data_IF_920340339786
#
_entry.id   IF_920340339786
#
_cell.length_a   1.000
_cell.length_b   1.000
_cell.length_c   1.000
_cell.angle_alpha   90.00
_cell.angle_beta   90.00
_cell.angle_gamma   90.00
#
_symmetry.space_group_name_H-M   'P 1'
#
loop_
_entity.id
_entity.type
_entity.pdbx_description
1 polymer ?
#
# COMPACT_ATOMS: atom_id res chain seq x y z
N UNK A 1 -1.00 4.53 -4.17
CA UNK A 1 -2.31 3.71 -3.41
C UNK A 1 -2.94 4.78 -2.55
N UNK A 2 -2.50 4.47 -1.22
CA UNK A 2 -2.87 5.03 0.11
C UNK A 2 -2.90 6.24 0.24
N UNK A 3 -1.57 7.04 0.02
CA UNK A 3 -1.88 8.42 -0.43
C UNK A 3 -3.15 9.47 -1.23
N UNK A 4 -3.67 8.44 -2.69
CA UNK A 4 -4.48 8.94 -3.78
C UNK A 4 -5.74 8.22 -2.40
N UNK A 5 -6.00 7.36 -1.86
CA UNK A 5 -7.44 7.15 -0.53
C UNK A 5 -7.27 8.41 0.34
N UNK A 6 -6.33 8.88 1.34
CA UNK A 6 -6.33 10.04 1.88
C UNK A 6 -6.83 11.51 1.66
N UNK A 7 -6.06 11.92 0.10
CA UNK A 7 -7.04 12.63 -0.68
C UNK A 7 -8.35 12.87 -0.87
N UNK A 8 -9.04 11.96 -1.17
CA UNK A 8 -10.14 11.57 -1.42
C UNK A 8 -11.37 11.62 -0.65
N UNK A 9 -10.65 10.93 1.12
CA UNK A 9 -11.32 10.89 2.16
C UNK A 9 -11.20 12.62 2.85
N UNK A 10 -10.08 13.06 2.26
CA UNK A 10 -9.84 14.51 2.66
C UNK A 10 -11.32 15.34 1.86
N UNK A 11 -11.13 15.04 0.60
CA UNK A 11 -12.14 16.25 -0.03
C UNK A 11 -13.50 15.55 0.13
N UNK A 12 -13.99 14.36 0.60
CA UNK A 12 -15.21 14.01 1.01
C UNK A 12 -15.73 14.69 2.01
N UNK A 13 -14.68 14.50 2.83
CA UNK A 13 -15.02 15.80 4.61
C UNK A 13 -15.26 16.80 4.04
N UNK A 14 -14.31 17.61 2.97
CA UNK A 14 -14.60 18.79 2.50
C UNK A 14 -15.61 19.27 2.04
N UNK A 15 -16.88 17.84 1.65
CA UNK A 15 -18.07 18.11 1.04
C UNK A 15 -18.22 18.92 -0.49
N UNK A 16 -16.91 18.38 -1.09
CA UNK A 16 -16.96 19.01 -2.64
C UNK A 16 -18.28 18.60 -3.24
N UNK A 17 -18.61 19.28 -4.28
CA UNK A 17 -19.98 18.93 -4.62
C UNK A 17 -19.82 18.01 -6.46
N UNK A 18 -18.56 17.59 -6.19
CA UNK A 18 -17.84 16.30 -6.99
C UNK A 18 -18.39 15.00 -6.74
N UNK A 19 -18.38 14.87 -5.00
CA UNK A 19 -18.66 13.23 -4.52
C UNK A 19 -19.77 13.15 -3.74
N UNK A 20 -20.85 12.52 -4.03
CA UNK A 20 -21.72 11.63 -3.34
C UNK A 20 -21.68 12.19 -2.24
N UNK A 21 -22.59 12.72 -1.77
CA UNK A 21 -22.83 13.07 0.24
C UNK A 21 -22.80 12.02 0.87
N UNK A 22 -21.79 11.14 1.62
CA UNK A 22 -21.99 10.71 2.57
C UNK A 22 -22.28 11.20 3.66
N UNK A 23 -23.52 10.11 3.87
CA UNK A 23 -24.15 10.91 5.30
C UNK A 23 -23.22 9.88 6.39
N UNK A 24 -22.86 11.07 7.94
CA UNK A 24 -21.67 10.51 8.05
C UNK A 24 -22.03 9.28 9.19
N UNK A 25 -23.68 9.01 9.60
CA UNK A 25 -23.46 7.65 9.85
C UNK A 25 -23.52 6.35 9.12
N UNK A 26 -23.29 6.92 7.88
CA UNK A 26 -23.52 5.32 6.34
C UNK A 26 -21.89 5.20 6.44
N UNK A 27 -21.04 3.86 6.06
CA UNK A 27 -19.72 3.53 5.59
C UNK A 27 -19.43 4.16 4.74
N UNK A 28 -18.21 4.24 4.63
CA UNK A 28 -17.84 5.03 3.50
C UNK A 28 -17.33 4.21 2.16
N UNK A 29 -18.48 4.47 1.08
CA UNK A 29 -18.18 3.14 -0.35
C UNK A 29 -16.83 3.76 -0.86
N UNK A 30 -15.92 2.95 -0.84
CA UNK A 30 -14.76 3.38 -1.67
C UNK A 30 -14.47 1.97 -2.55
N UNK A 31 -14.04 2.14 -4.13
CA UNK A 31 -13.76 0.96 -4.52
C UNK A 31 -11.90 1.45 -5.22
N UNK A 32 -11.35 0.57 -5.06
CA UNK A 32 -9.76 0.63 -5.25
C UNK A 32 -9.22 0.46 -5.96
N UNK A 33 -8.77 0.24 -7.19
CA UNK A 33 -7.80 -0.36 -8.10
C UNK A 33 -6.17 0.04 -8.04
N UNK A 34 -5.74 -0.76 -7.75
CA UNK A 34 -4.22 -0.73 -6.95
C UNK A 34 -3.28 -1.20 -8.30
N UNK A 35 -2.21 -0.20 -8.90
CA UNK A 35 -1.77 -1.38 -10.30
C UNK A 35 -0.13 -0.94 -9.16
N UNK A 36 0.71 -2.47 -9.02
CA UNK A 36 2.27 -2.67 -9.43
C UNK A 36 2.80 -2.54 -10.05
N UNK A 37 3.93 -2.47 -10.11
CA UNK A 37 5.07 -2.27 -11.20
C UNK A 37 6.06 -3.55 -11.03
N UNK A 38 5.32 -4.71 -10.61
CA UNK A 38 6.13 -6.07 -9.67
C UNK A 38 6.89 -5.97 -8.59
N UNK A 39 7.11 -6.75 -8.10
CA UNK A 39 7.91 -7.06 -6.87
C UNK A 39 9.03 -8.04 -7.40
N UNK A 40 10.42 -7.90 -7.20
CA UNK A 40 11.49 -9.13 -7.16
C UNK A 40 11.07 -9.39 -5.51
N UNK A 41 10.80 -11.19 -5.64
CA UNK A 41 11.30 -11.68 -4.42
C UNK A 41 12.32 -11.57 -3.99
N UNK A 42 12.76 -10.99 -3.23
CA UNK A 42 13.87 -10.85 -2.28
C UNK A 42 14.09 -12.18 -1.43
N UNK A 43 15.08 -12.99 -1.63
CA UNK A 43 15.75 -13.80 -0.97
C UNK A 43 16.28 -12.80 0.11
N UNK A 44 16.12 -12.88 1.38
CA UNK A 44 16.56 -12.04 2.10
C UNK A 44 18.14 -12.52 2.37
N UNK A 45 18.90 -11.25 2.66
CA UNK A 45 20.77 -11.44 2.98
C UNK A 45 20.64 -12.21 4.23
N UNK A 46 21.42 -13.26 4.35
CA UNK A 46 21.24 -14.28 5.49
C UNK A 46 22.67 -13.33 6.31
N UNK A 47 22.49 -12.83 7.73
CA UNK A 47 23.28 -11.76 8.36
C UNK A 47 24.62 -12.02 8.86
N UNK A 48 24.86 -13.21 8.57
CA UNK A 48 26.52 -14.17 8.70
C UNK A 48 27.40 -13.39 7.41
N UNK A 49 26.50 -13.50 6.34
CA UNK A 49 27.00 -12.67 4.75
C UNK A 49 27.12 -11.20 5.27
N UNK A 50 25.81 -10.26 5.46
CA UNK A 50 25.95 -9.37 5.65
C UNK A 50 26.46 -8.34 6.97
N UNK A 51 27.29 -8.81 7.94
CA UNK A 51 27.93 -8.69 8.85
C UNK A 51 29.43 -7.83 7.71
N UNK A 52 29.89 -8.87 6.87
CA UNK A 52 31.02 -8.55 5.81
C UNK A 52 31.08 -7.02 4.86
N UNK A 53 29.40 -6.76 4.88
CA UNK A 53 29.52 -5.76 3.55
C UNK A 53 30.23 -4.89 4.25
N UNK A 54 30.39 -3.94 2.81
CA UNK A 54 30.80 -2.19 3.36
C UNK A 54 29.78 -1.83 2.85
N UNK A 55 30.37 0.05 3.23
CA UNK A 55 29.31 0.56 2.82
C UNK A 55 28.66 0.96 1.44
N UNK A 56 29.35 0.47 -0.06
CA UNK A 56 28.94 0.48 -0.99
C UNK A 56 28.29 -0.74 -1.21
N UNK A 57 28.34 -1.52 -0.26
CA UNK A 57 27.58 -3.71 -0.25
C UNK A 57 25.97 -3.23 0.03
N UNK A 58 25.81 -2.26 1.21
CA UNK A 58 24.37 -1.53 1.50
C UNK A 58 23.89 -0.70 0.39
N UNK A 59 24.02 -0.20 -0.12
CA UNK A 59 23.46 1.22 -0.39
C UNK A 59 22.29 0.18 -2.01
N UNK A 60 22.35 -0.99 -2.67
CA UNK A 60 21.39 -1.66 -3.35
C UNK A 60 20.79 -2.39 -2.19
N UNK A 61 20.88 -2.99 -1.18
CA UNK A 61 20.31 -3.62 -0.44
C UNK A 61 19.06 -2.67 0.34
N UNK A 62 19.56 -1.53 0.61
CA UNK A 62 18.49 -0.32 1.00
C UNK A 62 17.48 -0.06 0.43
N UNK A 63 18.18 0.45 -0.52
CA UNK A 63 17.50 0.78 -1.91
C UNK A 63 16.14 -0.04 -1.98
N UNK A 64 16.30 -0.91 -2.23
CA UNK A 64 15.66 -2.57 -2.77
C UNK A 64 14.30 -2.88 -1.67
N UNK A 65 15.48 -2.63 -0.08
CA UNK A 65 14.38 -2.52 1.25
C UNK A 65 13.63 -2.01 1.51
N UNK A 66 14.32 -0.78 1.65
CA UNK A 66 12.70 0.70 1.20
C UNK A 66 12.10 0.63 0.43
N UNK A 67 11.60 0.13 -0.85
CA UNK A 67 10.85 0.00 -2.14
C UNK A 67 9.55 -0.81 -1.99
N UNK A 68 9.96 -2.16 -1.42
CA UNK A 68 9.50 -3.14 -0.85
C UNK A 68 9.10 -2.95 0.54
N UNK A 69 9.07 -2.64 1.31
CA UNK A 69 8.81 -2.16 2.95
C UNK A 69 7.48 -1.40 2.87
N UNK A 70 8.00 0.36 2.25
CA UNK A 70 7.07 1.16 1.54
C UNK A 70 5.55 0.15 1.05
N UNK A 71 5.81 -0.94 0.13
CA UNK A 71 4.96 -1.71 -0.97
C UNK A 71 4.23 -1.83 0.34
N UNK A 72 4.73 -2.91 1.05
CA UNK A 72 3.64 -3.71 2.12
C UNK A 72 3.18 -2.85 3.33
N UNK A 73 3.95 -1.93 4.11
CA UNK A 73 3.25 -0.85 4.68
C UNK A 73 1.61 -0.16 4.07
N UNK A 74 2.53 0.51 3.33
CA UNK A 74 0.83 0.82 2.10
C UNK A 74 -0.26 -0.06 2.14
N UNK A 75 0.26 -1.37 1.60
CA UNK A 75 -0.87 -2.24 1.38
C UNK A 75 -1.56 -3.07 2.54
N UNK A 76 -0.77 -3.29 3.64
CA UNK A 76 -1.35 -3.18 4.99
C UNK A 76 -1.77 -2.49 5.67
N UNK A 77 -1.75 -1.07 5.74
CA UNK A 77 -2.79 -0.09 5.80
C UNK A 77 -3.91 0.20 5.36
N UNK A 78 -4.04 -0.44 3.69
CA UNK A 78 -4.98 -0.11 2.74
C UNK A 78 -5.85 -1.20 3.09
N UNK A 79 -5.18 -2.36 3.72
CA UNK A 79 -5.93 -3.52 3.76
C UNK A 79 -7.15 -3.59 5.22
N UNK A 80 -6.37 -2.78 6.71
CA UNK A 80 -6.63 -2.88 7.54
C UNK A 80 -7.55 -1.26 8.34
N UNK A 81 -6.90 -0.37 7.93
CA UNK A 81 -7.64 1.02 7.82
C UNK A 81 -8.58 1.29 7.06
N UNK A 82 -8.59 1.10 5.76
CA UNK A 82 -9.49 1.51 4.81
C UNK A 82 -10.65 0.83 4.60
N UNK A 83 -9.92 -0.71 4.62
CA UNK A 83 -11.20 -1.98 4.85
C UNK A 83 -11.17 -3.14 5.34
N UNK A 84 -11.49 -2.39 7.01
CA UNK A 84 -11.27 -3.66 8.54
C UNK A 84 -11.94 -4.50 8.52
N UNK A 85 -13.70 -4.26 8.04
CA UNK A 85 -14.30 -5.33 8.16
C UNK A 85 -15.27 -5.95 6.71
N UNK A 86 -14.89 -7.43 6.81
CA UNK A 86 -15.97 -7.82 6.09
C UNK A 86 -15.13 -8.36 4.80
N UNK A 87 -15.78 -9.29 4.19
CA UNK A 87 -14.92 -10.29 2.93
C UNK A 87 -14.84 -9.26 1.63
N UNK A 88 -15.10 -7.97 1.75
CA UNK A 88 -14.94 -6.66 1.44
C UNK A 88 -13.18 -6.12 0.72
N UNK A 89 -12.52 -7.02 1.08
CA UNK A 89 -11.57 -7.16 0.56
C UNK A 89 -11.35 -8.01 -0.68
N UNK A 90 -12.21 -8.70 -0.87
CA UNK A 90 -12.40 -9.53 -1.99
C UNK A 90 -13.31 -8.91 -3.24
N UNK A 91 -13.89 -7.57 -2.87
CA UNK A 91 -14.33 -6.76 -4.31
C UNK A 91 -14.46 -5.28 -4.09
N UNK A 92 -13.44 -4.78 -3.14
CA UNK A 92 -13.86 -3.02 -3.35
C UNK A 92 -12.08 -2.88 -3.35
N UNK A 93 -10.96 -3.72 -3.22
CA UNK A 93 -9.58 -3.06 -3.43
C UNK A 93 -9.42 -4.39 -4.36
N UNK A 94 -8.61 -4.21 -5.03
CA UNK A 94 -8.20 -4.83 -6.36
C UNK A 94 -6.45 -4.36 -6.52
N UNK A 95 -5.93 -5.23 -6.38
CA UNK A 95 -4.62 -5.03 -6.59
C UNK A 95 -3.80 -6.11 -7.58
N UNK A 96 -3.08 -5.65 -8.70
CA UNK A 96 -2.75 -6.30 -9.60
C UNK A 96 -1.18 -6.00 -9.38
N UNK A 97 -0.33 -7.22 -9.14
CA UNK A 97 0.91 -6.70 -9.17
C UNK A 97 1.58 -8.26 -9.83
N UNK A 98 2.58 -7.73 -10.44
CA UNK A 98 3.35 -8.78 -11.00
C UNK A 98 4.83 -9.48 -10.26
N UNK A 99 4.41 -11.21 -10.15
CA UNK A 99 5.20 -11.81 -9.05
C UNK A 99 6.46 -12.55 -10.49
N UNK A 100 8.25 -11.65 -10.77
CA UNK A 100 8.86 -12.23 -11.44
C UNK A 100 9.83 -13.40 -10.32
#
# INVERSE_FOLDING_TARGET
ALVAVSEVLQELNEKIPQFIHVNPNEPIKLVLLSLGCGRTETQGIDPRIAQFFSFNDWIPVTVVGLTTSAADINEYHLALVVFPDLPSSENYHLRIEVHE
#
